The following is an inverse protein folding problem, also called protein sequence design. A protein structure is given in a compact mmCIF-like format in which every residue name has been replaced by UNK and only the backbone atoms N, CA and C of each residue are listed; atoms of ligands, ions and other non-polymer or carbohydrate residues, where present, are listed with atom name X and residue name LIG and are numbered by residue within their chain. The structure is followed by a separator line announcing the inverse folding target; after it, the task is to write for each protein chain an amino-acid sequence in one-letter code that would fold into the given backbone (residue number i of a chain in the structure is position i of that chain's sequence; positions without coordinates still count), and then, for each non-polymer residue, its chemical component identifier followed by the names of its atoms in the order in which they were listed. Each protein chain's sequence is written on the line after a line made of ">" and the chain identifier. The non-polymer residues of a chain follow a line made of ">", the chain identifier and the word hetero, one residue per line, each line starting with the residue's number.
data_IF_506933987634
#
_entry.id   IF_506933987634
#
_cell.length_a   1.000
_cell.length_b   1.000
_cell.length_c   1.000
_cell.angle_alpha   90.00
_cell.angle_beta   90.00
_cell.angle_gamma   90.00
#
_symmetry.space_group_name_H-M   'P 1'
#
loop_
_entity.id
_entity.type
_entity.pdbx_description
1 polymer ?
#
# COMPACT_ATOMS: atom_id res chain seq x y z
N UNK A 1 -16.61 2.83 -8.41
CA UNK A 1 -16.29 1.82 -9.61
C UNK A 1 -15.63 0.45 -8.64
N UNK A 2 -15.88 -0.50 -8.92
CA UNK A 2 -14.80 -1.86 -8.00
C UNK A 2 -13.88 -2.19 -9.49
N UNK A 3 -12.37 -2.60 -9.25
CA UNK A 3 -11.54 -2.97 -10.19
C UNK A 3 -11.83 -4.69 -9.86
N UNK A 4 -11.45 -5.15 -10.88
CA UNK A 4 -11.83 -6.55 -10.90
C UNK A 4 -10.27 -6.86 -12.42
N UNK A 5 -9.17 -8.17 -11.71
CA UNK A 5 -9.62 -8.63 -10.30
C UNK A 5 -9.64 -7.43 -9.17
N UNK A 6 -10.03 -7.70 -7.90
CA UNK A 6 -9.23 -6.42 -6.97
C UNK A 6 -7.94 -6.55 -6.41
N UNK A 7 -7.04 -5.86 -5.75
CA UNK A 7 -5.91 -6.23 -5.33
C UNK A 7 -5.26 -7.15 -4.64
N UNK A 8 -4.56 -8.00 -4.74
CA UNK A 8 -4.24 -9.31 -3.63
C UNK A 8 -3.63 -8.98 -2.83
N UNK A 9 -3.72 -8.31 -1.74
CA UNK A 9 -3.25 -7.60 -0.90
C UNK A 9 -3.27 -9.01 0.65
N UNK A 10 -2.28 -9.60 0.45
CA UNK A 10 -2.29 -10.66 1.91
C UNK A 10 -2.16 -9.98 3.42
N UNK A 11 -2.71 -8.80 3.65
CA UNK A 11 -2.32 -7.97 4.89
C UNK A 11 -1.07 -8.19 5.69
N UNK A 12 -0.02 -8.41 4.71
CA UNK A 12 1.52 -9.10 5.42
C UNK A 12 2.03 -7.83 6.34
N UNK A 13 1.33 -6.34 6.43
CA UNK A 13 1.98 -5.51 6.78
C UNK A 13 3.21 -4.59 6.01
N UNK A 14 3.66 -5.19 5.13
CA UNK A 14 5.27 -5.04 4.92
C UNK A 14 5.39 -3.15 4.47
N UNK A 15 4.23 -2.82 3.29
CA UNK A 15 3.87 -1.41 3.35
C UNK A 15 4.17 -0.43 3.95
N UNK A 16 3.37 -0.76 5.54
CA UNK A 16 3.42 0.12 6.92
C UNK A 16 4.49 -0.04 7.05
N UNK A 17 5.65 -1.29 7.44
CA UNK A 17 7.06 -1.08 7.79
C UNK A 17 7.42 0.01 7.07
N UNK A 18 7.54 0.31 5.83
CA UNK A 18 8.41 1.11 5.32
C UNK A 18 7.21 2.42 4.16
N UNK A 19 7.05 3.37 5.25
CA UNK A 19 6.56 4.40 4.97
C UNK A 19 7.25 5.51 5.09
N UNK A 20 8.46 5.33 4.72
CA UNK A 20 9.63 6.40 4.47
C UNK A 20 9.98 6.23 2.59
N UNK A 21 9.81 4.80 2.21
CA UNK A 21 10.14 4.26 1.03
C UNK A 21 9.85 5.14 0.00
N UNK A 22 8.78 6.32 0.28
CA UNK A 22 7.67 7.15 -0.42
C UNK A 22 7.63 8.29 0.06
N UNK A 23 7.62 9.68 -1.08
CA UNK A 23 7.18 10.52 -0.31
C UNK A 23 6.22 10.88 0.14
N UNK A 24 4.93 9.90 -0.47
CA UNK A 24 3.41 9.82 -0.68
C UNK A 24 3.21 9.24 0.87
N UNK A 25 3.99 8.53 1.33
CA UNK A 25 3.43 8.14 2.88
C UNK A 25 4.66 8.56 3.78
N UNK A 26 5.18 9.47 3.41
CA UNK A 26 6.18 9.92 4.71
C UNK A 26 5.05 10.54 5.78
N UNK A 27 4.14 10.97 5.33
CA UNK A 27 3.03 11.83 6.65
C UNK A 27 2.38 10.77 7.25
N UNK A 28 2.55 9.53 6.90
CA UNK A 28 2.13 8.32 7.53
C UNK A 28 3.24 7.37 8.60
N UNK A 29 4.44 8.13 8.66
CA UNK A 29 5.70 8.15 9.51
C UNK A 29 5.97 8.34 10.79
N UNK A 30 5.83 7.54 11.65
CA UNK A 30 6.04 8.11 13.14
C UNK A 30 7.36 8.37 13.28
N UNK A 31 8.25 8.23 12.49
CA UNK A 31 9.62 8.63 12.75
C UNK A 31 10.47 7.79 13.06
N UNK A 32 10.81 6.73 12.46
CA UNK A 32 11.29 4.91 12.53
C UNK A 32 11.41 4.91 11.14
N UNK A 33 10.55 5.18 10.55
CA UNK A 33 10.08 4.44 8.35
C UNK A 33 8.72 3.81 8.79
N UNK A 34 8.41 3.71 10.22
CA UNK A 34 7.18 2.40 10.29
C UNK A 34 5.98 3.69 10.29
N UNK A 35 4.58 3.20 9.83
CA UNK A 35 3.51 3.88 10.20
C UNK A 35 2.85 3.91 11.15
N UNK A 36 2.80 4.82 11.76
CA UNK A 36 1.58 5.24 13.30
C UNK A 36 0.75 4.54 13.28
N UNK A 37 0.02 3.80 12.20
CA UNK A 37 -1.09 2.88 12.52
C UNK A 37 -0.37 1.19 12.19
N UNK A 38 0.33 1.12 12.36
CA UNK A 38 0.78 -0.21 12.23
C UNK A 38 0.87 -0.63 13.91
N UNK A 39 -0.03 -1.95 13.67
CA UNK A 39 0.32 -2.86 14.98
C UNK A 39 1.42 -3.97 15.00
N UNK A 40 2.40 -3.75 15.96
CA UNK A 40 3.64 -4.71 16.16
C UNK A 40 3.30 -6.02 16.20
N UNK A 41 2.42 -6.00 17.45
CA UNK A 41 2.14 -7.57 17.67
C UNK A 41 1.42 -8.11 16.96
N UNK A 42 0.38 -7.81 16.17
CA UNK A 42 -0.53 -8.58 14.57
C UNK A 42 0.25 -8.04 13.19
N UNK A 43 0.81 -7.50 13.18
CA UNK A 43 1.71 -7.08 11.88
C UNK A 43 0.18 -6.15 10.70
N UNK A 44 -0.92 -5.95 11.45
CA UNK A 44 -1.78 -5.32 10.43
C UNK A 44 -1.81 -3.39 11.09
N UNK A 45 -2.64 -3.22 10.31
CA UNK A 45 -3.20 -1.74 10.21
C UNK A 45 -4.67 -1.49 11.09
N UNK A 46 -4.23 -0.68 12.53
CA UNK A 46 -5.34 -0.46 13.55
C UNK A 46 -6.40 -0.18 12.53
N UNK A 47 -6.36 0.38 10.92
CA UNK A 47 -7.38 1.52 10.50
C UNK A 47 -7.47 0.73 8.95
N UNK A 48 -7.73 -0.35 9.10
CA UNK A 48 -7.48 -1.27 7.66
C UNK A 48 -8.39 -0.76 6.80
N UNK A 49 -9.71 -0.91 6.90
CA UNK A 49 -10.91 -0.46 6.41
C UNK A 49 -11.40 0.67 6.35
N UNK A 50 -10.42 1.76 7.22
CA UNK A 50 -10.89 3.24 7.04
C UNK A 50 -8.87 3.56 6.20
N UNK A 51 -7.81 2.88 6.33
CA UNK A 51 -7.15 3.71 5.41
C UNK A 51 -6.64 4.42 4.85
N UNK A 52 -6.28 5.43 4.53
CA UNK A 52 -5.98 6.82 3.66
C UNK A 52 -6.09 5.98 2.34
N UNK A 53 -6.61 7.58 1.36
CA UNK A 53 -6.24 6.87 -0.37
C UNK A 53 -5.22 6.74 -0.46
N UNK A 54 -4.49 7.08 0.00
CA UNK A 54 -2.88 6.93 -0.37
C UNK A 54 -2.56 5.58 -0.18
N UNK A 55 -2.95 4.66 0.50
CA UNK A 55 -2.66 3.18 1.12
C UNK A 55 -4.07 2.09 0.71
N UNK A 56 -4.63 2.80 -0.73
CA UNK A 56 -5.65 2.61 -1.54
C UNK A 56 -5.39 2.14 -2.79
N UNK A 57 -4.60 1.15 -3.27
CA UNK A 57 -3.89 0.20 -4.89
C UNK A 57 -5.04 0.61 -5.59
N UNK A 58 -6.69 0.83 -5.18
CA UNK A 58 -7.04 1.09 -6.62
C UNK A 58 -7.65 2.42 -6.25
N UNK A 59 -7.68 3.57 -5.73
CA UNK A 59 -7.78 4.50 -5.59
C UNK A 59 -6.39 5.19 -5.83
N UNK A 60 -5.59 4.90 -5.97
CA UNK A 60 -4.15 5.43 -6.56
C UNK A 60 -4.55 4.84 -8.13
N UNK A 61 -4.48 3.72 -8.62
CA UNK A 61 -4.77 3.60 -9.77
C UNK A 61 -5.63 4.40 -10.41
N UNK A 62 -6.80 4.65 -10.09
CA UNK A 62 -8.25 5.98 -10.85
C UNK A 62 -7.90 7.25 -10.83
N UNK A 63 -6.94 7.46 -9.84
CA UNK A 63 -6.39 8.97 -9.50
C UNK A 63 -5.22 9.59 -10.31
N UNK A 64 -4.10 8.32 -10.29
CA UNK A 64 -3.08 8.53 -10.64
C UNK A 64 -2.69 8.22 -11.77
N UNK A 65 -2.95 7.13 -11.91
CA UNK A 65 -2.11 5.54 -12.86
C UNK A 65 -2.92 5.25 -14.13
N UNK A 66 -4.31 5.35 -13.83
CA UNK A 66 -5.38 5.02 -15.07
C UNK A 66 -5.40 5.14 -16.74
N UNK A 67 -4.34 6.50 -17.02
CA UNK A 67 -4.41 6.85 -18.05
C UNK A 67 -2.80 6.75 -18.80
N UNK A 68 -2.34 5.31 -17.66
CA UNK A 68 -0.80 5.30 -17.75
C UNK A 68 -0.41 3.59 -18.00
N UNK A 69 -1.78 2.72 -17.27
CA UNK A 69 -0.92 1.64 -17.04
C UNK A 69 -2.59 0.62 -16.98
N UNK A 70 -2.85 -0.56 -18.18
CA UNK A 70 -3.57 -1.01 -17.37
C UNK A 70 -3.83 -1.40 -15.92
N UNK A 71 -5.30 -1.95 -15.29
CA UNK A 71 -5.04 -2.60 -14.33
C UNK A 71 -4.48 -3.54 -13.75
N UNK A 72 -4.42 -4.65 -14.79
CA UNK A 72 -2.81 -5.52 -14.72
C UNK A 72 -2.21 -5.31 -14.64
N UNK A 73 -1.17 -4.63 -15.14
CA UNK A 73 -0.05 -4.18 -15.33
C UNK A 73 0.21 -3.15 -14.01
N UNK A 74 -0.89 -2.30 -13.39
CA UNK A 74 -0.92 -1.53 -12.43
C UNK A 74 -0.40 -2.98 -11.36
N UNK A 75 -1.21 -4.10 -10.99
CA UNK A 75 -1.40 -5.07 -10.11
C UNK A 75 -0.28 -5.34 -10.11
N UNK A 76 0.42 -5.63 -11.35
CA UNK A 76 1.56 -6.90 -11.42
C UNK A 76 2.84 -5.59 -10.62
N UNK A 77 2.90 -4.52 -11.37
CA UNK A 77 4.39 -3.57 -10.67
C UNK A 77 3.73 -3.24 -9.27
N UNK A 78 2.75 -3.15 -8.48
CA UNK A 78 3.00 -3.09 -6.86
C UNK A 78 3.03 -4.64 -6.32
N UNK A 79 2.48 -5.53 -6.58
CA UNK A 79 3.13 -7.07 -6.45
C UNK A 79 4.31 -7.16 -6.57
N UNK A 80 5.17 -6.62 -7.52
CA UNK A 80 6.83 -6.52 -7.23
C UNK A 80 7.53 -5.49 -6.23
N UNK A 81 6.57 -4.26 -6.12
CA UNK A 81 6.87 -3.89 -5.00
C UNK A 81 6.70 -4.63 -3.33
N UNK A 82 5.49 -5.11 -3.36
CA UNK A 82 5.18 -6.23 -1.70
C UNK A 82 6.11 -7.27 -1.64
N UNK A 83 6.62 -7.68 -2.74
CA UNK A 83 7.33 -9.24 -3.00
C UNK A 83 9.01 -8.07 -2.49
N UNK A 84 9.70 -7.00 -3.16
CA UNK A 84 10.71 -6.53 -2.46
C UNK A 84 10.21 -5.99 -0.82
N UNK A 85 9.41 -5.36 -0.38
CA UNK A 85 9.25 -4.75 0.76
C UNK A 85 9.04 -5.70 1.55
N UNK A 86 8.54 -7.03 1.08
CA UNK A 86 8.50 -8.28 2.43
C UNK A 86 10.04 -8.96 3.24
N UNK A 87 10.53 -8.68 1.92
CA UNK A 87 12.44 -8.97 2.13
C UNK A 87 13.51 -8.18 2.74
N UNK A 88 12.80 -7.15 3.47
CA UNK A 88 13.37 -5.77 4.01
C UNK A 88 13.17 -6.69 5.81
#
# INVERSE_FOLDING_TARGET
>A
MKLHPPFPCNQCGACCRHVNRAGETQCLDRGDGICRHYQTDSHLCAIYDKRPQICRVEDQYLLNYQSQYSWQEFIALNQAACLILNKL
#
